data_IF_623608500708
#
_entry.id   IF_623608500708
#
_cell.length_a   1.000
_cell.length_b   1.000
_cell.length_c   1.000
_cell.angle_alpha   90.00
_cell.angle_beta   90.00
_cell.angle_gamma   90.00
#
_symmetry.space_group_name_H-M   'P 1'
#
loop_
_entity.id
_entity.type
_entity.pdbx_description
1 polymer ?
#
# COMPACT_ATOMS: atom_id res chain seq x y z
N UNK A 1 9.32 -73.52 -27.19
CA UNK A 1 9.64 -72.64 -26.26
C UNK A 1 9.97 -71.46 -26.33
N UNK A 2 8.75 -70.64 -26.26
CA UNK A 2 8.82 -68.90 -26.34
C UNK A 2 9.39 -68.39 -25.06
N UNK A 3 10.71 -67.60 -25.76
CA UNK A 3 11.57 -66.20 -24.80
C UNK A 3 11.48 -65.00 -25.69
N UNK A 4 10.48 -64.48 -25.47
CA UNK A 4 10.13 -62.91 -25.29
C UNK A 4 11.04 -62.30 -24.83
N UNK A 5 12.08 -61.25 -25.49
CA UNK A 5 13.39 -60.56 -25.00
C UNK A 5 12.29 -58.87 -25.11
N UNK A 6 11.46 -58.23 -24.36
CA UNK A 6 11.15 -57.22 -24.48
C UNK A 6 12.17 -55.76 -24.25
N UNK A 7 12.18 -55.25 -25.54
CA UNK A 7 12.95 -54.01 -25.59
C UNK A 7 12.53 -53.13 -24.67
N UNK A 8 13.69 -52.40 -24.07
CA UNK A 8 13.01 -51.20 -22.91
C UNK A 8 13.69 -49.83 -23.90
N UNK A 9 13.04 -49.37 -24.51
CA UNK A 9 13.36 -48.28 -24.95
C UNK A 9 13.75 -46.93 -23.66
N UNK A 10 15.01 -46.88 -23.45
CA UNK A 10 15.66 -45.75 -22.12
C UNK A 10 15.34 -44.16 -23.50
N UNK A 11 14.04 -44.10 -22.99
CA UNK A 11 13.86 -42.50 -23.57
C UNK A 11 14.57 -41.57 -23.07
N UNK A 12 15.35 -40.88 -23.80
CA UNK A 12 16.01 -40.14 -23.48
C UNK A 12 14.85 -38.69 -23.15
N UNK A 13 14.03 -39.08 -21.72
CA UNK A 13 13.50 -37.53 -21.52
C UNK A 13 14.75 -36.31 -21.37
N UNK A 14 14.57 -35.44 -21.99
CA UNK A 14 14.94 -34.04 -22.11
C UNK A 14 14.75 -33.59 -20.63
N UNK A 15 15.08 -33.48 -20.39
CA UNK A 15 14.76 -32.25 -18.74
C UNK A 15 14.49 -31.07 -19.50
N UNK A 16 13.24 -31.00 -19.82
CA UNK A 16 12.79 -29.61 -20.24
C UNK A 16 13.90 -28.22 -19.68
N UNK A 17 14.25 -27.30 -19.75
CA UNK A 17 14.35 -26.47 -19.44
C UNK A 17 13.65 -25.40 -19.10
N UNK A 18 13.19 -26.00 -17.58
CA UNK A 18 12.58 -25.40 -16.81
C UNK A 18 13.48 -23.97 -16.90
N UNK A 19 13.04 -23.14 -17.81
CA UNK A 19 13.39 -21.39 -17.77
C UNK A 19 12.75 -20.93 -16.51
N UNK A 20 13.51 -20.59 -15.81
CA UNK A 20 13.38 -19.75 -14.43
C UNK A 20 12.50 -18.37 -15.50
N UNK A 21 11.33 -18.29 -15.33
CA UNK A 21 10.69 -17.48 -16.09
C UNK A 21 11.63 -16.13 -15.58
N UNK A 22 11.75 -15.15 -16.42
CA UNK A 22 12.65 -14.39 -16.08
C UNK A 22 11.87 -13.32 -14.74
N UNK A 23 12.43 -13.72 -13.40
CA UNK A 23 11.69 -12.80 -12.46
C UNK A 23 11.85 -11.67 -13.18
N UNK A 24 10.17 -10.96 -13.07
CA UNK A 24 9.86 -9.39 -13.58
C UNK A 24 10.80 -8.86 -12.33
N UNK A 25 11.63 -7.49 -12.89
CA UNK A 25 11.62 -6.84 -11.58
C UNK A 25 10.83 -6.52 -10.61
N UNK A 26 11.22 -6.41 -9.68
CA UNK A 26 9.93 -5.66 -8.57
C UNK A 26 9.77 -4.25 -8.79
N UNK A 27 8.38 -4.11 -9.08
CA UNK A 27 8.38 -2.12 -9.31
C UNK A 27 9.20 -1.87 -8.29
N UNK A 28 9.40 -0.82 -8.57
CA UNK A 28 9.56 0.47 -7.58
C UNK A 28 9.45 1.51 -7.60
N UNK A 29 9.25 1.87 -6.03
CA UNK A 29 8.34 3.84 -6.36
C UNK A 29 9.15 4.29 -7.05
N UNK A 30 8.10 5.77 -7.36
CA UNK A 30 9.31 7.21 -7.98
C UNK A 30 9.63 8.22 -6.81
N UNK A 31 10.19 8.77 -7.82
CA UNK A 31 10.92 9.59 -6.33
C UNK A 31 9.78 10.59 -5.60
N UNK A 32 8.87 10.72 -6.64
CA UNK A 32 7.64 11.88 -5.79
C UNK A 32 6.66 11.18 -4.51
N UNK A 33 6.57 10.02 -4.86
CA UNK A 33 6.29 8.51 -3.88
C UNK A 33 7.02 8.48 -2.90
N UNK A 34 8.70 8.39 -2.96
CA UNK A 34 9.09 8.27 -1.85
C UNK A 34 9.47 10.10 -1.12
N UNK A 35 8.85 10.36 -1.49
CA UNK A 35 8.74 12.22 -1.16
C UNK A 35 7.58 11.97 0.24
N UNK A 36 6.66 11.44 -0.67
CA UNK A 36 5.57 11.05 0.39
C UNK A 36 5.66 10.38 1.71
N UNK A 37 6.15 9.18 1.49
CA UNK A 37 6.46 8.12 2.28
C UNK A 37 7.72 8.85 3.21
N UNK A 38 8.40 9.78 2.89
CA UNK A 38 9.29 10.48 3.79
C UNK A 38 8.51 11.39 4.38
N UNK A 39 7.67 12.35 4.08
CA UNK A 39 6.91 13.14 4.80
C UNK A 39 5.92 12.03 5.81
N UNK A 40 5.28 11.32 5.66
CA UNK A 40 4.44 10.09 6.50
C UNK A 40 5.73 9.43 7.70
N UNK A 41 7.14 9.60 7.31
CA UNK A 41 7.74 9.05 8.29
C UNK A 41 8.56 9.93 9.18
N UNK A 42 8.59 11.19 8.94
CA UNK A 42 9.19 12.13 9.64
C UNK A 42 10.80 11.88 9.58
N UNK A 43 11.49 12.80 10.26
CA UNK A 43 12.88 12.36 10.26
C UNK A 43 13.22 11.81 11.56
N UNK A 44 12.64 11.98 12.77
CA UNK A 44 12.75 10.72 13.85
C UNK A 44 11.61 9.85 14.20
N UNK A 45 11.40 9.16 13.31
CA UNK A 45 10.86 8.08 13.66
C UNK A 45 11.37 6.52 13.95
N UNK A 46 11.25 6.54 14.81
CA UNK A 46 11.73 4.90 15.08
C UNK A 46 10.97 3.81 14.45
N UNK A 47 10.97 3.10 13.21
CA UNK A 47 9.54 2.35 12.77
C UNK A 47 10.60 1.00 12.33
N UNK A 48 10.04 -0.20 12.16
CA UNK A 48 10.17 -0.98 11.16
C UNK A 48 8.86 -1.05 10.13
N UNK A 49 9.38 -0.66 8.78
CA UNK A 49 8.68 -0.57 7.90
C UNK A 49 8.57 -1.78 7.34
N UNK A 50 7.64 -2.57 6.67
CA UNK A 50 7.43 -3.90 5.50
C UNK A 50 8.29 -3.26 4.79
N UNK A 51 9.43 -4.20 3.74
CA UNK A 51 10.30 -3.71 3.20
C UNK A 51 9.54 -3.64 1.57
N UNK A 52 8.49 -4.37 1.24
CA UNK A 52 7.58 -4.36 0.36
C UNK A 52 6.43 -3.77 0.83
N UNK A 53 5.62 -2.62 -0.16
CA UNK A 53 4.17 -2.49 0.10
C UNK A 53 3.08 -3.58 0.34
N UNK A 54 2.64 -2.97 1.00
CA UNK A 54 1.20 -4.21 1.11
C UNK A 54 0.19 -4.04 0.22
N UNK A 55 0.43 -5.25 -0.22
CA UNK A 55 -1.49 -4.23 -1.18
C UNK A 55 -2.38 -5.50 -0.20
N UNK A 56 -2.83 -5.20 0.97
CA UNK A 56 -4.02 -5.15 1.25
C UNK A 56 -5.32 -5.42 0.06
N UNK A 57 -5.82 -6.57 0.33
CA UNK A 57 -6.66 -7.28 -0.53
C UNK A 57 -7.95 -6.09 -0.63
N UNK A 58 -7.96 -5.43 0.57
CA UNK A 58 -9.11 -4.82 1.08
C UNK A 58 -9.01 -3.36 1.05
N UNK A 59 -7.80 -2.58 0.65
CA UNK A 59 -7.98 -0.97 0.20
C UNK A 59 -8.68 -0.98 -0.68
N UNK A 60 -8.48 -1.67 -1.81
CA UNK A 60 -9.45 -1.13 -2.77
C UNK A 60 -10.90 -1.58 -2.43
N UNK A 61 -11.48 -2.30 -1.38
CA UNK A 61 -12.71 -2.22 -1.21
C UNK A 61 -13.44 -1.35 -0.27
N UNK A 62 -12.21 -0.66 0.57
CA UNK A 62 -13.14 0.27 1.58
C UNK A 62 -12.89 1.78 0.76
N UNK A 63 -12.22 2.07 -0.40
CA UNK A 63 -12.62 3.12 -1.31
C UNK A 63 -13.41 2.92 -2.32
N UNK A 64 -13.69 1.62 -2.68
CA UNK A 64 -15.08 1.42 -3.47
C UNK A 64 -16.62 0.87 -2.75
N UNK A 65 -16.05 1.10 -1.51
CA UNK A 65 -17.24 0.92 -0.76
C UNK A 65 -17.91 1.85 -0.82
N UNK A 66 -19.52 2.13 -0.48
CA UNK A 66 -20.12 3.09 -0.47
C UNK A 66 -20.49 4.02 0.68
N UNK A 67 -19.31 3.36 1.40
CA UNK A 67 -18.81 4.54 2.49
C UNK A 67 -17.94 5.79 1.92
N UNK A 68 -17.18 5.54 0.97
CA UNK A 68 -16.48 6.81 0.18
C UNK A 68 -17.19 7.45 -1.34
N UNK A 69 -18.37 7.13 -1.35
CA UNK A 69 -19.95 7.44 -2.42
C UNK A 69 -21.24 8.36 -1.39
N UNK A 70 -21.60 7.59 -0.54
CA UNK A 70 -22.42 8.08 0.67
C UNK A 70 -22.19 8.56 1.40
N UNK A 71 -21.04 9.44 1.77
CA UNK A 71 -20.64 10.58 2.62
C UNK A 71 -19.36 10.50 2.23
N UNK A 72 -18.54 11.69 1.96
CA UNK A 72 -17.22 11.78 1.55
C UNK A 72 -16.30 11.33 3.09
N UNK A 73 -17.32 11.50 4.29
CA UNK A 73 -16.35 10.79 5.59
C UNK A 73 -15.48 12.38 5.82
N UNK A 74 -16.07 12.12 7.50
CA UNK A 74 -15.34 12.85 8.29
C UNK A 74 -14.11 12.88 8.14
N UNK A 75 -13.07 14.01 7.77
CA UNK A 75 -11.35 14.03 7.75
C UNK A 75 -11.33 14.30 9.39
N UNK A 76 -9.87 14.03 9.68
CA UNK A 76 -9.66 14.52 10.73
C UNK A 76 -8.41 15.39 10.32
N UNK A 77 -8.17 16.61 10.17
CA UNK A 77 -7.42 17.52 10.10
C UNK A 77 -5.92 17.73 11.50
N UNK A 78 -4.98 17.40 11.48
CA UNK A 78 -4.26 17.15 12.53
C UNK A 78 -3.52 18.69 13.18
N UNK A 79 -3.80 19.61 12.29
CA UNK A 79 -3.22 21.09 12.35
C UNK A 79 -3.74 22.26 13.67
N UNK A 80 -5.06 21.52 13.75
CA UNK A 80 -5.37 22.34 15.33
C UNK A 80 -6.34 21.89 15.94
N UNK A 81 -6.90 20.75 16.23
CA UNK A 81 -7.63 19.82 16.88
C UNK A 81 -8.89 19.48 16.12
N UNK A 82 -9.77 18.46 15.94
CA UNK A 82 -10.87 17.43 15.50
C UNK A 82 -11.28 18.67 14.55
N UNK A 83 -10.87 19.39 13.72
CA UNK A 83 -11.71 19.89 12.63
C UNK A 83 -12.11 18.89 11.47
N UNK A 84 -13.55 18.56 11.58
CA UNK A 84 -14.46 17.64 10.71
C UNK A 84 -14.55 18.29 9.21
N UNK A 85 -14.04 17.67 8.48
CA UNK A 85 -13.91 18.50 6.61
C UNK A 85 -14.32 17.71 6.21
N UNK A 86 -15.04 17.72 4.86
CA UNK A 86 -15.52 16.25 3.82
C UNK A 86 -14.02 16.62 3.07
N UNK A 87 -14.03 15.38 2.03
CA UNK A 87 -12.80 15.34 1.29
C UNK A 87 -13.08 15.98 -0.14
N UNK A 88 -14.28 16.10 -0.48
CA UNK A 88 -14.76 16.74 -1.30
C UNK A 88 -14.60 18.45 -1.15
N UNK A 89 -14.40 18.95 -0.08
CA UNK A 89 -13.96 20.12 0.35
C UNK A 89 -12.32 20.45 -0.07
N UNK A 90 -11.45 19.54 -0.59
CA UNK A 90 -10.16 19.54 -0.75
C UNK A 90 -10.23 18.54 -2.02
N UNK A 91 -10.67 17.75 -3.09
CA UNK A 91 -10.29 17.02 -3.54
C UNK A 91 -11.84 16.56 -4.61
N UNK A 92 -11.71 17.68 -5.94
CA UNK A 92 -13.09 17.39 -6.81
C UNK A 92 -13.25 15.85 -7.13
N UNK A 93 -14.25 15.65 -7.39
CA UNK A 93 -15.02 14.01 -7.87
C UNK A 93 -14.12 13.43 -8.91
N UNK A 94 -13.57 14.36 -10.37
CA UNK A 94 -12.73 13.60 -11.05
C UNK A 94 -11.18 13.58 -10.69
N UNK A 95 -10.98 14.18 -9.40
CA UNK A 95 -9.45 13.46 -9.20
C UNK A 95 -9.62 12.76 -8.39
N UNK A 96 -10.74 12.65 -7.37
CA UNK A 96 -10.90 11.67 -6.67
C UNK A 96 -11.14 9.91 -7.47
N UNK A 97 -11.89 10.09 -8.29
CA UNK A 97 -12.47 9.26 -9.62
C UNK A 97 -10.98 8.26 -10.12
N UNK A 98 -9.93 9.14 -10.68
CA UNK A 98 -8.86 8.82 -10.95
C UNK A 98 -8.07 8.18 -10.23
N UNK A 99 -8.04 8.64 -8.88
CA UNK A 99 -7.36 7.89 -7.84
C UNK A 99 -7.74 6.49 -7.65
N UNK A 100 -9.08 6.26 -7.34
CA UNK A 100 -9.39 5.09 -7.35
C UNK A 100 -9.45 4.49 -8.08
N UNK A 101 -9.52 4.60 -9.93
CA UNK A 101 -9.03 3.98 -10.48
C UNK A 101 -7.43 3.35 -10.91
N UNK A 102 -6.65 4.01 -10.71
CA UNK A 102 -5.53 4.15 -10.16
C UNK A 102 -4.79 2.83 -9.04
N UNK A 103 -5.75 3.56 -8.08
CA UNK A 103 -5.78 2.05 -6.82
C UNK A 103 -6.32 0.53 -7.27
N UNK A 104 -7.67 0.71 -8.27
CA UNK A 104 -8.07 -0.60 -8.71
C UNK A 104 -6.83 -1.11 -9.51
N UNK A 105 -6.02 -0.64 -10.46
CA UNK A 105 -5.09 -1.35 -10.93
C UNK A 105 -3.81 -1.64 -10.88
N UNK A 106 -3.41 -1.14 -8.99
CA UNK A 106 -2.04 -1.82 -8.63
C UNK A 106 -1.86 -3.24 -8.95
N UNK A 107 -1.19 -3.56 -9.24
CA UNK A 107 -1.22 -5.14 -9.56
C UNK A 107 -0.19 -6.15 -8.82
N UNK A 108 0.33 -5.27 -7.98
CA UNK A 108 1.62 -5.82 -7.26
C UNK A 108 2.31 -4.97 -5.91
N UNK A 109 3.43 -5.56 -5.16
CA UNK A 109 3.93 -5.29 -4.61
C UNK A 109 5.60 -4.48 -5.06
N UNK A 110 5.27 -2.95 -4.50
CA UNK A 110 6.52 -2.44 -4.56
C UNK A 110 7.28 -2.65 -3.77
N UNK A 111 8.56 -2.44 -4.02
CA UNK A 111 9.97 -2.35 -3.22
C UNK A 111 10.57 -1.36 -2.76
N UNK A 112 10.63 -1.13 -1.46
CA UNK A 112 11.02 0.13 -0.62
C UNK A 112 12.72 0.12 -0.77
N UNK A 113 13.36 1.16 -1.29
CA UNK A 113 14.62 0.91 -1.25
C UNK A 113 15.17 1.86 -0.14
N UNK A 114 16.01 1.28 1.06
CA UNK A 114 16.68 1.86 1.73
C UNK A 114 17.14 2.92 2.18
N UNK A 115 17.75 2.94 0.80
CA UNK A 115 18.89 4.63 0.57
C UNK A 115 17.86 5.91 0.02
N UNK A 116 16.23 5.76 -0.19
CA UNK A 116 15.68 6.66 -0.62
C UNK A 116 14.68 6.63 0.83
N UNK A 117 14.85 6.62 1.64
CA UNK A 117 14.33 6.70 3.10
C UNK A 117 15.00 7.50 3.84
N UNK A 118 14.61 8.36 4.03
CA UNK A 118 15.72 9.76 4.88
C UNK A 118 15.58 9.36 6.19
N UNK A 119 14.89 9.24 7.32
CA UNK A 119 14.84 8.43 8.28
C UNK A 119 15.80 7.30 8.44
N UNK A 120 16.84 7.35 9.55
CA UNK A 120 17.90 6.82 9.76
C UNK A 120 17.41 5.66 11.08
N UNK A 121 16.44 5.53 11.46
CA UNK A 121 15.92 4.93 12.47
C UNK A 121 15.00 3.86 12.15
N UNK A 122 14.50 4.46 10.95
CA UNK A 122 13.51 3.28 9.88
C UNK A 122 14.33 1.97 9.60
N UNK A 123 13.84 1.14 10.31
CA UNK A 123 14.48 -1.00 9.16
C UNK A 123 13.31 -1.11 8.92
N UNK A 124 13.80 -1.55 7.44
CA UNK A 124 13.18 -1.99 6.17
C UNK A 124 13.42 -3.47 6.82
N UNK A 125 12.25 -4.65 7.52
CA UNK A 125 11.64 -5.64 7.41
C UNK A 125 11.27 -6.67 6.39
N UNK A 126 12.23 -7.68 5.78
CA UNK A 126 11.16 -8.58 4.96
C UNK A 126 10.51 -9.57 5.28
N UNK A 127 10.84 -9.93 6.81
CA UNK A 127 9.73 -10.87 7.32
C UNK A 127 8.43 -10.51 8.06
N UNK A 128 6.99 -11.24 7.88
CA UNK A 128 5.83 -10.83 7.85
C UNK A 128 5.36 -11.58 9.42
N UNK A 129 6.60 -11.88 10.06
CA UNK A 129 6.26 -12.70 11.01
C UNK A 129 6.02 -11.97 12.52
N UNK A 130 6.32 -10.71 12.41
CA UNK A 130 6.15 -9.88 13.38
C UNK A 130 4.86 -8.72 13.24
N UNK A 131 4.18 -8.50 14.35
CA UNK A 131 2.70 -7.97 14.78
C UNK A 131 3.34 -6.58 14.14
N UNK A 132 4.48 -5.68 14.77
CA UNK A 132 4.49 -4.58 15.01
C UNK A 132 5.84 -4.09 13.93
N UNK A 133 5.10 -3.99 12.70
CA UNK A 133 5.33 -3.59 11.63
C UNK A 133 4.02 -2.53 11.23
N UNK A 134 5.34 -1.35 10.46
CA UNK A 134 4.42 -0.66 9.55
C UNK A 134 4.25 -1.28 8.29
N UNK A 135 2.99 -0.93 7.96
CA UNK A 135 2.35 -1.29 6.28
C UNK A 135 1.85 -0.41 5.68
N UNK A 136 2.32 0.25 4.47
CA UNK A 136 1.81 0.82 3.75
C UNK A 136 1.70 0.33 2.15
N UNK A 137 0.64 0.65 1.58
CA UNK A 137 0.64 0.45 0.23
C UNK A 137 1.34 1.61 -0.58
N UNK A 138 1.63 1.55 -2.15
CA UNK A 138 2.67 2.50 -3.13
C UNK A 138 1.69 3.60 -2.55
N UNK A 139 1.95 5.51 -2.55
CA UNK A 139 1.14 6.21 -2.44
C UNK A 139 0.82 6.05 -4.16
N UNK A 140 -0.26 6.72 -4.21
CA UNK A 140 -0.92 7.30 -5.21
C UNK A 140 -1.30 8.55 -5.69
N UNK A 141 -0.51 8.78 -6.69
CA UNK A 141 -0.76 10.60 -7.17
C UNK A 141 -1.79 10.77 -7.96
N UNK A 142 -2.31 12.03 -8.15
CA UNK A 142 -3.03 12.86 -9.21
C UNK A 142 -2.67 14.16 -9.07
N UNK A 143 -2.28 14.55 -9.80
CA UNK A 143 -1.71 16.01 -9.68
C UNK A 143 -0.95 16.30 -8.71
N UNK A 144 -1.55 17.55 -7.75
CA UNK A 144 -1.06 17.87 -6.46
C UNK A 144 -2.03 16.83 -5.25
N UNK A 145 -2.44 16.09 -5.78
CA UNK A 145 -2.85 15.43 -4.52
C UNK A 145 -2.16 13.88 -4.44
N UNK A 146 -2.21 13.01 -3.55
CA UNK A 146 -1.64 11.85 -3.16
C UNK A 146 -2.45 11.21 -1.92
N UNK A 147 -3.08 9.72 -2.15
CA UNK A 147 -3.46 8.73 -0.91
C UNK A 147 -2.38 7.00 -0.65
N UNK A 148 -2.55 7.58 0.60
CA UNK A 148 -1.49 5.99 1.27
C UNK A 148 -2.08 5.37 2.02
N UNK A 149 -2.50 3.94 1.81
CA UNK A 149 -3.14 3.19 2.85
C UNK A 149 -1.72 3.25 4.43
N UNK A 150 -2.21 3.09 5.41
CA UNK A 150 -1.38 2.95 6.72
C UNK A 150 -1.72 1.83 7.37
N UNK A 151 -1.04 1.08 7.70
CA UNK A 151 -1.66 0.37 9.12
C UNK A 151 0.10 -0.18 10.28
N UNK A 152 -0.18 0.16 10.90
CA UNK A 152 1.07 -0.31 12.32
C UNK A 152 0.10 -0.68 13.46
N UNK A 153 -0.14 -1.65 14.25
CA UNK A 153 -0.68 -2.76 15.20
C UNK A 153 -2.28 -2.29 15.17
N UNK A 154 -2.70 -1.62 15.81
CA UNK A 154 -4.37 -1.25 15.62
C UNK A 154 -4.68 0.24 14.92
N UNK A 155 -3.44 0.56 14.41
CA UNK A 155 -4.44 2.22 14.06
C UNK A 155 -3.85 2.11 12.31
N UNK A 156 -5.46 1.76 12.18
CA UNK A 156 -5.58 1.42 10.55
C UNK A 156 -5.86 2.70 10.00
N UNK A 157 -5.54 3.50 8.83
CA UNK A 157 -5.62 4.61 8.27
C UNK A 157 -5.63 4.59 6.60
N UNK A 158 -6.16 5.35 6.31
CA UNK A 158 -6.37 6.28 4.33
C UNK A 158 -5.72 7.72 4.94
N UNK A 159 -4.74 7.77 4.22
CA UNK A 159 -4.05 9.19 4.53
C UNK A 159 -4.05 10.07 3.16
N UNK A 160 -4.53 11.41 2.80
CA UNK A 160 -4.40 12.52 2.35
C UNK A 160 -3.73 13.15 2.12
N UNK A 161 -2.52 13.36 1.01
CA UNK A 161 -2.05 14.35 0.99
C UNK A 161 -2.13 15.31 -0.06
N UNK A 162 -1.42 16.81 -0.07
CA UNK A 162 -1.48 17.83 -0.91
C UNK A 162 -0.18 18.81 -1.51
N UNK A 163 0.18 18.84 -2.35
CA UNK A 163 1.37 18.87 -2.71
C UNK A 163 1.39 20.99 -2.73
N UNK A 164 2.17 21.78 -2.13
CA UNK A 164 2.43 22.88 -1.71
C UNK A 164 3.39 23.20 -2.95
N UNK A 165 3.24 24.61 -2.92
CA UNK A 165 3.75 25.51 -4.06
C UNK A 165 5.41 24.86 -4.28
N UNK A 166 6.15 25.08 -3.08
CA UNK A 166 7.53 24.43 -3.30
C UNK A 166 7.68 22.99 -3.48
N UNK A 167 6.85 22.38 -3.82
CA UNK A 167 6.76 21.09 -4.07
C UNK A 167 6.86 20.05 -2.58
N UNK A 168 6.67 20.11 -1.73
CA UNK A 168 6.60 19.50 -0.02
C UNK A 168 5.13 18.76 -0.21
N UNK A 169 5.17 17.35 0.12
CA UNK A 169 3.87 17.11 0.24
C UNK A 169 3.40 17.22 2.09
N UNK A 170 2.36 17.66 2.36
CA UNK A 170 1.91 17.82 3.61
C UNK A 170 0.64 16.73 4.00
N UNK A 171 -0.12 16.12 5.29
CA UNK A 171 -1.68 15.56 5.11
C UNK A 171 -2.59 16.70 5.37
N UNK A 172 -3.43 16.40 4.53
CA UNK A 172 -4.28 17.65 4.97
C UNK A 172 -6.07 16.86 5.43
N UNK A 173 -5.83 15.64 5.44
CA UNK A 173 -6.93 14.81 5.82
C UNK A 173 -6.45 12.97 6.02
N UNK A 174 -6.97 12.46 7.09
CA UNK A 174 -6.52 11.21 7.66
C UNK A 174 -8.00 10.81 7.88
N UNK A 175 -8.36 9.19 7.33
CA UNK A 175 -9.39 8.47 7.79
C UNK A 175 -9.00 7.37 8.59
N UNK A 176 -9.35 7.11 9.57
CA UNK A 176 -9.22 5.99 10.59
C UNK A 176 -10.13 4.97 10.35
N UNK A 177 -9.84 3.91 9.79
CA UNK A 177 -10.50 2.44 9.28
C UNK A 177 -10.11 1.68 11.08
N UNK A 178 -11.51 2.07 11.50
CA UNK A 178 -11.89 1.09 12.63
C UNK A 178 -12.71 -0.11 12.62
N UNK A 179 -12.11 -1.21 13.10
CA UNK A 179 -12.91 -2.40 12.78
C UNK A 179 -13.89 -2.55 13.28
N UNK A 180 -15.15 -2.41 13.03
CA UNK A 180 -16.44 -2.19 13.91
C UNK A 180 -16.65 -3.55 14.42
N UNK A 181 -16.00 -4.02 14.75
CA UNK A 181 -15.94 -5.03 16.16
C UNK A 181 -15.67 -4.65 17.49
N UNK A 182 -16.66 -3.93 17.82
CA UNK A 182 -17.28 -3.88 19.14
C UNK A 182 -18.85 -4.40 18.94
N UNK A 183 -19.01 -5.67 19.02
CA UNK A 183 -20.32 -5.96 19.77
C UNK A 183 -20.88 -5.57 21.20
N UNK A 184 -21.12 -4.27 20.95
CA UNK A 184 -21.99 -4.17 22.39
C UNK A 184 -23.37 -4.64 22.40
N UNK A 185 -23.97 -5.52 22.29
CA UNK A 185 -23.38 -6.24 23.08
C UNK A 185 -23.82 -5.84 24.57
N UNK A 186 -24.42 -4.98 24.93
CA UNK A 186 -25.32 -4.95 25.86
C UNK A 186 -26.81 -5.40 26.05
N UNK A 187 -27.45 -6.25 26.67
CA UNK A 187 -28.62 -6.88 26.63
C UNK A 187 -30.25 -5.93 26.61
#
# INVERSE_FOLDING_TARGET
>A
MKNLILIILFGFLSFNDVSIGERKPLLKLSNDQYKIVNSLLGTDSTVRLSMHTSFLYHWGNYLNTDWLSKDPGFCISQKNGFEKREISDHIDNRTLSAMREKISNISGSFLLEKNKIHSKDVKLVKDFTSNNLLYLSPPVIEGKHAVIYYKLLWNEKIIFFKQNVNGDWSTFCEFYLVESTRNDGIS
#
